data_IF_836254490793
#
_entry.id   IF_836254490793
#
_cell.length_a   1.000
_cell.length_b   1.000
_cell.length_c   1.000
_cell.angle_alpha   90.00
_cell.angle_beta   90.00
_cell.angle_gamma   90.00
#
_symmetry.space_group_name_H-M   'P 1'
#
loop_
_entity.id
_entity.type
_entity.pdbx_description
1 polymer ?
#
# COMPACT_ATOMS: atom_id res chain seq x y z
N UNK A 1 17.48 -17.92 12.52
CA UNK A 1 17.81 -17.83 10.59
C UNK A 1 16.95 -18.53 9.91
N UNK A 2 16.88 -20.17 9.78
CA UNK A 2 16.24 -20.89 8.69
C UNK A 2 14.62 -20.59 8.81
N UNK A 3 14.00 -21.24 9.82
CA UNK A 3 12.64 -20.19 10.34
C UNK A 3 12.13 -19.20 9.74
N UNK A 4 12.89 -18.09 9.54
CA UNK A 4 12.81 -17.02 8.97
C UNK A 4 12.74 -16.39 7.82
N UNK A 5 13.80 -17.77 7.10
CA UNK A 5 13.58 -17.52 5.74
C UNK A 5 12.60 -17.85 5.46
N UNK A 6 12.17 -19.47 5.77
CA UNK A 6 11.59 -20.17 5.46
C UNK A 6 9.62 -19.16 5.66
N UNK A 7 9.58 -18.76 6.27
CA UNK A 7 8.46 -17.50 6.28
C UNK A 7 8.51 -16.56 5.05
N UNK A 8 9.50 -16.03 4.90
CA UNK A 8 9.73 -15.20 3.59
C UNK A 8 9.30 -15.72 2.30
N UNK A 9 9.81 -16.82 2.24
CA UNK A 9 9.33 -18.00 0.86
C UNK A 9 7.86 -18.18 0.79
N UNK A 10 7.32 -18.52 2.13
CA UNK A 10 6.25 -18.68 1.83
C UNK A 10 5.38 -17.52 1.64
N UNK A 11 5.64 -16.10 2.18
CA UNK A 11 4.98 -15.12 1.71
C UNK A 11 5.11 -14.97 0.34
N UNK A 12 6.53 -14.85 -0.41
CA UNK A 12 6.60 -14.91 -1.69
C UNK A 12 5.78 -15.88 -2.08
N UNK A 13 5.56 -16.89 -2.19
CA UNK A 13 5.20 -17.90 -2.87
C UNK A 13 3.06 -17.51 -2.57
N UNK A 14 2.86 -16.94 -1.62
CA UNK A 14 1.18 -16.29 -1.68
C UNK A 14 1.62 -15.49 -2.84
N UNK A 15 2.06 -14.30 -2.78
CA UNK A 15 2.20 -13.21 -3.88
C UNK A 15 1.88 -13.53 -5.14
N UNK A 16 2.46 -14.90 -5.32
CA UNK A 16 3.26 -14.74 -6.93
C UNK A 16 1.92 -15.89 -7.33
N UNK A 17 1.13 -16.52 -6.49
CA UNK A 17 0.01 -17.31 -6.75
C UNK A 17 -1.16 -16.09 -6.66
N UNK A 18 -1.60 -15.63 -6.16
CA UNK A 18 -2.90 -14.25 -5.92
C UNK A 18 -2.43 -13.00 -7.50
N UNK A 19 -1.17 -12.83 -7.86
CA UNK A 19 -0.83 -12.82 -8.83
C UNK A 19 -0.81 -12.91 -10.31
N UNK A 20 -1.02 -14.32 -10.34
CA UNK A 20 -1.40 -15.38 -11.22
C UNK A 20 -3.22 -15.36 -11.52
N UNK A 21 -3.78 -15.34 -10.35
CA UNK A 21 -4.99 -15.04 -10.53
C UNK A 21 -6.18 -13.81 -11.05
N UNK A 22 -5.37 -12.84 -10.85
CA UNK A 22 -5.56 -11.78 -11.34
C UNK A 22 -5.89 -11.22 -12.68
N UNK A 23 -6.82 -10.88 -12.82
CA UNK A 23 -7.45 -10.28 -14.42
C UNK A 23 -6.99 -8.99 -14.62
N UNK A 24 -6.83 -8.39 -15.42
CA UNK A 24 -6.44 -6.83 -15.89
C UNK A 24 -8.04 -6.44 -16.15
N UNK A 25 -8.06 -5.79 -15.02
CA UNK A 25 -9.54 -4.93 -15.68
C UNK A 25 -9.53 -3.05 -16.03
N UNK A 26 -10.34 -2.76 -16.93
CA UNK A 26 -10.32 -1.36 -17.29
C UNK A 26 -10.76 -0.05 -16.51
N UNK A 27 -10.32 0.78 -15.82
CA UNK A 27 -11.11 0.71 -14.39
C UNK A 27 -10.59 2.50 -15.01
N UNK A 28 -12.15 2.95 -14.86
CA UNK A 28 -12.36 4.58 -14.89
C UNK A 28 -12.71 5.35 -13.68
N UNK A 29 -11.55 6.21 -13.81
CA UNK A 29 -11.87 6.98 -12.37
C UNK A 29 -13.19 7.72 -11.94
N UNK A 30 -14.37 7.46 -12.06
CA UNK A 30 -15.13 8.08 -12.26
C UNK A 30 -16.39 8.35 -10.79
N UNK A 31 -15.82 9.17 -9.93
CA UNK A 31 -16.89 8.78 -9.04
C UNK A 31 -16.59 9.02 -7.43
N UNK A 32 -17.71 9.51 -6.69
CA UNK A 32 -16.83 9.79 -5.32
C UNK A 32 -16.11 8.98 -4.41
N UNK A 33 -15.20 9.10 -4.31
CA UNK A 33 -14.65 8.28 -3.28
C UNK A 33 -14.99 8.62 -1.83
N UNK A 34 -15.10 7.42 -1.09
CA UNK A 34 -15.93 7.45 0.63
C UNK A 34 -14.10 6.95 1.30
N UNK A 35 -13.95 5.85 1.20
CA UNK A 35 -12.97 5.25 2.14
C UNK A 35 -11.46 4.89 1.00
N UNK A 36 -10.39 5.83 1.44
CA UNK A 36 -8.78 5.61 0.94
C UNK A 36 -7.81 4.87 1.83
N UNK A 37 -7.66 4.79 1.52
CA UNK A 37 -5.97 3.76 2.27
C UNK A 37 -4.78 4.00 1.37
N UNK A 38 -3.73 4.30 2.23
CA UNK A 38 -2.00 4.52 1.59
C UNK A 38 -1.36 3.27 2.41
N UNK A 39 -0.52 2.38 1.70
CA UNK A 39 0.15 1.85 2.11
C UNK A 39 1.95 2.31 1.95
N UNK A 40 2.40 2.71 2.49
CA UNK A 40 3.82 3.48 2.82
C UNK A 40 5.41 2.71 3.59
N UNK A 41 6.00 2.85 2.48
CA UNK A 41 7.55 2.39 2.58
C UNK A 41 8.05 3.67 3.46
N UNK A 42 8.31 3.74 4.55
CA UNK A 42 8.45 4.52 5.21
C UNK A 42 9.82 5.28 5.58
N UNK A 43 10.75 4.04 5.32
CA UNK A 43 11.84 4.25 4.64
C UNK A 43 12.53 4.97 3.26
N UNK A 44 11.77 4.54 2.26
CA UNK A 44 11.50 5.86 1.41
C UNK A 44 10.97 6.71 1.47
N UNK A 45 10.02 6.87 1.92
CA UNK A 45 9.07 8.54 1.86
C UNK A 45 8.90 8.21 3.41
N UNK A 46 9.76 9.41 4.13
CA UNK A 46 9.41 9.67 5.71
C UNK A 46 8.32 11.10 5.59
N UNK A 47 8.43 11.99 4.77
CA UNK A 47 7.42 12.93 4.69
C UNK A 47 5.80 12.92 4.53
N UNK A 48 5.33 11.50 5.27
CA UNK A 48 4.22 10.80 5.25
C UNK A 48 2.87 11.51 5.46
N UNK A 49 3.03 13.31 6.20
CA UNK A 49 1.83 13.78 6.50
C UNK A 49 1.27 14.53 5.12
N UNK A 50 2.33 14.68 4.39
CA UNK A 50 2.16 15.18 2.76
C UNK A 50 0.81 14.07 1.86
N UNK A 51 1.08 12.40 2.26
CA UNK A 51 -0.17 11.84 1.82
C UNK A 51 -1.55 12.62 1.96
N UNK A 52 -1.86 12.95 3.24
CA UNK A 52 -2.88 13.53 3.32
C UNK A 52 -3.64 14.86 2.50
N UNK A 53 -2.75 15.29 2.02
CA UNK A 53 -3.27 16.03 0.38
C UNK A 53 -3.69 15.23 -0.62
N UNK A 54 -4.06 14.06 -1.07
CA UNK A 54 -3.80 12.82 -1.59
C UNK A 54 -5.74 13.46 -1.35
N UNK A 55 -6.20 13.42 0.34
CA UNK A 55 -7.11 13.33 0.76
C UNK A 55 -8.48 14.83 0.38
N UNK A 56 -7.51 15.99 0.71
CA UNK A 56 -7.94 17.63 0.23
C UNK A 56 -8.02 17.06 -1.57
N UNK A 57 -7.29 16.54 -2.66
CA UNK A 57 -7.14 16.49 -4.15
C UNK A 57 -8.66 15.66 -4.20
N UNK A 58 -8.94 14.60 -3.23
CA UNK A 58 -10.19 13.38 -3.63
C UNK A 58 -11.43 14.18 -3.42
N UNK A 59 -11.32 15.16 -2.38
CA UNK A 59 -12.67 15.76 -1.94
C UNK A 59 -12.67 14.44 -0.25
N UNK A 60 -12.00 13.91 0.18
CA UNK A 60 -11.93 12.93 1.06
C UNK A 60 -11.91 13.28 2.57
N UNK A 61 -12.28 13.16 3.24
CA UNK A 61 -12.04 13.62 5.06
C UNK A 61 -10.94 12.43 5.52
N UNK A 62 -10.36 13.27 6.27
CA UNK A 62 -8.83 12.80 6.26
C UNK A 62 -9.07 11.61 7.30
N UNK A 63 -10.31 11.97 8.37
CA UNK A 63 -10.54 10.47 9.24
C UNK A 63 -10.57 9.42 8.35
N UNK A 64 -11.17 9.73 7.13
CA UNK A 64 -11.94 8.37 5.63
C UNK A 64 -10.34 7.72 5.80
N UNK A 65 -9.58 8.61 5.77
CA UNK A 65 -8.21 7.99 5.35
C UNK A 65 -7.51 6.52 6.20
N UNK A 66 -6.93 6.19 6.02
CA UNK A 66 -6.40 4.79 6.42
C UNK A 66 -4.61 4.75 5.80
N UNK A 67 -4.16 5.14 6.68
CA UNK A 67 -2.35 4.60 6.29
C UNK A 67 -1.54 4.26 7.46
N UNK A 68 -1.33 3.36 6.64
CA UNK A 68 -0.29 2.28 7.39
C UNK A 68 1.24 1.96 6.82
N UNK A 69 2.00 2.09 7.33
CA UNK A 69 3.28 2.02 7.10
C UNK A 69 4.18 0.80 7.14
N UNK A 70 5.26 0.74 6.51
CA UNK A 70 6.19 -0.50 6.61
C UNK A 70 7.51 0.15 7.07
N UNK A 71 8.56 -0.64 8.18
CA UNK A 71 9.48 0.00 8.36
C UNK A 71 10.43 -1.13 8.54
N UNK A 72 11.68 -1.19 8.01
CA UNK A 72 12.61 -2.70 8.10
C UNK A 72 12.91 -2.93 9.62
N UNK A 73 13.00 -1.35 10.44
CA UNK A 73 13.37 -1.53 11.89
C UNK A 73 12.59 -0.97 12.51
N UNK A 74 12.54 -1.57 13.88
CA UNK A 74 11.93 -0.55 15.17
C UNK A 74 12.73 0.63 15.58
N UNK A 75 12.36 1.73 15.48
CA UNK A 75 12.69 2.51 15.76
C UNK A 75 11.99 3.61 16.37
N UNK A 76 12.43 4.45 17.75
CA UNK A 76 11.82 4.98 18.81
C UNK A 76 10.96 6.25 17.83
N UNK A 77 11.37 6.58 16.53
CA UNK A 77 11.17 8.28 16.12
C UNK A 77 10.43 7.45 14.66
N UNK A 78 8.39 7.29 14.60
CA UNK A 78 8.15 7.04 13.64
C UNK A 78 7.43 8.70 13.37
N UNK A 79 7.96 9.24 12.08
CA UNK A 79 7.35 10.54 11.86
C UNK A 79 5.58 10.59 12.17
N UNK A 80 5.23 11.08 12.94
CA UNK A 80 3.81 11.34 13.10
C UNK A 80 2.33 10.07 14.04
N UNK A 81 3.01 9.33 14.13
CA UNK A 81 2.49 8.43 14.75
C UNK A 81 1.45 7.73 14.12
N UNK A 82 1.76 7.52 13.11
CA UNK A 82 1.03 6.74 12.14
C UNK A 82 1.53 4.70 12.26
N UNK A 83 0.60 4.48 11.82
CA UNK A 83 0.72 2.54 12.42
C UNK A 83 1.58 2.36 11.65
N UNK A 84 1.90 1.37 11.95
CA UNK A 84 2.95 0.62 10.85
C UNK A 84 3.24 -0.80 11.63
N UNK A 85 3.65 -1.31 10.34
CA UNK A 85 4.32 -2.78 10.04
C UNK A 85 5.92 -2.82 10.62
N UNK A 86 6.68 -4.33 10.87
CA UNK A 86 7.93 -4.23 10.51
C UNK A 86 8.23 -5.40 9.74
N UNK A 87 9.31 -5.83 9.76
CA UNK A 87 9.84 -7.23 9.10
C UNK A 87 9.18 -8.60 10.29
N UNK A 88 9.33 -7.79 11.14
CA UNK A 88 9.27 -8.93 12.59
C UNK A 88 7.59 -9.51 12.55
N UNK A 89 7.30 -8.64 12.20
CA UNK A 89 5.90 -8.94 12.35
C UNK A 89 5.30 -10.23 11.03
N UNK A 90 6.49 -10.35 10.18
CA UNK A 90 5.74 -11.49 9.18
C UNK A 90 5.92 -13.37 10.02
N UNK A 91 4.52 -13.86 9.71
CA UNK A 91 4.08 -14.61 10.44
C UNK A 91 4.05 -15.75 9.21
N UNK A 92 4.20 -17.25 9.81
CA UNK A 92 3.73 -18.08 8.80
C UNK A 92 2.88 -18.25 7.59
N UNK A 93 3.27 -18.54 6.59
CA UNK A 93 2.47 -18.62 5.25
C UNK A 93 1.57 -17.38 5.44
N UNK A 94 2.45 -16.20 4.94
CA UNK A 94 2.23 -15.30 4.94
C UNK A 94 1.08 -14.20 5.78
N UNK A 95 1.16 -14.99 7.05
CA UNK A 95 0.34 -13.92 8.14
C UNK A 95 1.01 -12.88 8.34
N UNK A 96 0.60 -11.90 9.02
CA UNK A 96 0.95 -10.53 9.47
C UNK A 96 0.58 -10.59 10.84
N UNK A 97 1.23 -10.89 11.80
CA UNK A 97 0.95 -10.74 13.25
C UNK A 97 0.99 -9.10 13.96
N UNK A 98 0.32 -8.46 13.53
CA UNK A 98 0.02 -6.78 13.91
C UNK A 98 -1.46 -6.41 13.77
N UNK A 99 -1.75 -5.73 14.64
CA UNK A 99 -3.37 -5.79 14.96
C UNK A 99 -3.66 -4.64 13.57
N UNK A 100 -2.90 -3.12 13.68
CA UNK A 100 -2.96 -2.87 12.56
C UNK A 100 -3.52 -3.21 10.94
N UNK A 101 -2.45 -4.11 10.90
CA UNK A 101 -2.58 -5.08 9.68
C UNK A 101 -4.40 -5.68 9.75
N UNK A 102 -4.84 -6.30 10.44
CA UNK A 102 -6.20 -6.82 10.95
C UNK A 102 -6.85 -5.95 10.63
N UNK A 103 -7.19 -4.80 10.93
CA UNK A 103 -7.43 -3.66 10.97
C UNK A 103 -7.63 -2.81 10.13
N UNK A 104 -6.60 -2.94 8.88
CA UNK A 104 -6.45 -2.45 7.28
C UNK A 104 -7.19 -3.30 6.22
N UNK A 105 -6.98 -4.96 6.77
CA UNK A 105 -7.89 -5.83 5.40
C UNK A 105 -8.84 -5.93 5.49
N UNK A 106 -9.55 -5.81 7.03
CA UNK A 106 -11.28 -6.11 7.23
C UNK A 106 -12.09 -4.62 6.43
N UNK A 107 -11.56 -3.40 6.61
CA UNK A 107 -11.98 -2.31 5.77
C UNK A 107 -11.97 -2.62 4.21
N UNK A 108 -13.61 -2.10 3.78
CA UNK A 108 -12.95 -1.65 2.07
C UNK A 108 -13.09 -0.50 1.85
N UNK A 109 -12.35 -0.61 1.30
CA UNK A 109 -11.94 1.30 0.20
C UNK A 109 -12.10 0.80 -0.89
N UNK A 110 -12.42 2.24 -1.62
CA UNK A 110 -12.55 2.48 -2.93
C UNK A 110 -10.95 2.70 -3.59
N UNK A 111 -10.61 3.30 -2.78
CA UNK A 111 -9.08 3.38 -3.80
C UNK A 111 -7.76 2.81 -2.20
N UNK A 112 -6.85 2.25 -3.26
CA UNK A 112 -5.38 1.78 -2.42
C UNK A 112 -4.24 2.25 -3.24
N UNK A 113 -3.38 3.26 -2.10
CA UNK A 113 -2.37 3.62 -2.51
C UNK A 113 -1.37 2.55 -2.19
N UNK A 114 -0.90 2.18 -3.50
CA UNK A 114 0.54 1.29 -3.02
C UNK A 114 1.19 2.61 -3.01
N UNK A 115 1.94 2.93 -1.83
CA UNK A 115 3.08 4.32 -2.01
C UNK A 115 4.52 3.95 -1.56
N UNK A 116 5.13 2.51 -2.42
CA UNK A 116 6.34 2.76 -1.91
C UNK A 116 7.06 1.49 -3.51
N UNK A 117 7.88 1.31 -3.54
CA UNK A 117 8.61 1.39 -4.97
C UNK A 117 9.35 -0.58 -4.41
N UNK A 118 10.00 -0.99 -5.93
CA UNK A 118 10.66 -2.74 -5.63
C UNK A 118 9.84 -3.48 -4.72
N UNK A 119 8.36 -3.01 -4.40
CA UNK A 119 7.53 -3.99 -3.44
C UNK A 119 8.04 -4.83 -2.75
N UNK A 120 8.01 -4.22 -1.50
CA UNK A 120 8.41 -4.59 0.09
C UNK A 120 7.38 -6.20 0.07
N UNK A 121 7.82 -7.21 0.53
CA UNK A 121 6.81 -8.27 0.74
C UNK A 121 6.05 -7.72 1.87
N UNK A 122 5.88 -7.32 2.93
CA UNK A 122 4.79 -7.21 3.65
C UNK A 122 3.70 -5.94 3.14
N UNK A 123 4.31 -5.05 2.58
CA UNK A 123 3.06 -3.92 1.64
C UNK A 123 2.53 -4.78 0.65
N UNK A 124 2.86 -6.03 -0.04
CA UNK A 124 3.00 -6.48 -0.86
C UNK A 124 1.61 -7.43 -0.37
N UNK A 125 1.71 -8.30 0.53
CA UNK A 125 1.25 -9.28 0.94
C UNK A 125 -0.12 -8.53 1.94
N UNK A 126 -0.22 -7.34 2.09
CA UNK A 126 -1.23 -6.15 2.83
C UNK A 126 -2.10 -6.07 1.23
N UNK A 127 -1.44 -5.21 0.90
CA UNK A 127 -2.45 -4.83 -0.59
C UNK A 127 -3.01 -5.68 -1.46
N UNK A 128 -2.34 -7.17 -1.18
CA UNK A 128 -3.36 -8.25 -1.94
C UNK A 128 -4.09 -9.19 -1.22
N UNK A 129 -4.00 -8.92 0.32
CA UNK A 129 -5.24 -9.33 1.54
C UNK A 129 -6.07 -8.21 1.53
N UNK A 130 -5.89 -6.67 1.19
CA UNK A 130 -6.88 -5.87 1.41
C UNK A 130 -8.25 -5.88 0.68
N UNK A 131 -9.03 -5.32 1.13
CA UNK A 131 -10.32 -5.44 -0.01
C UNK A 131 -10.59 -4.05 -0.51
N UNK A 132 -9.73 -3.39 -1.88
CA UNK A 132 -10.11 -2.64 -2.69
C UNK A 132 -10.65 -2.79 -3.58
N UNK A 133 -11.14 -1.68 -4.52
CA UNK A 133 -11.98 -1.32 -5.78
C UNK A 133 -10.72 -1.43 -6.71
N UNK A 134 -10.07 -0.08 -6.69
CA UNK A 134 -8.81 0.03 -7.44
C UNK A 134 -7.42 0.37 -6.41
N UNK A 135 -6.52 -0.47 -6.99
CA UNK A 135 -5.31 -0.16 -6.50
C UNK A 135 -4.26 0.64 -7.49
N UNK A 136 -3.74 1.53 -6.69
CA UNK A 136 -2.98 2.66 -7.88
C UNK A 136 -1.10 2.61 -6.66
N UNK A 137 -0.76 2.39 -7.69
CA UNK A 137 1.06 2.44 -7.36
C UNK A 137 1.73 2.58 -8.45
N UNK A 138 3.13 2.56 -7.98
CA UNK A 138 4.54 2.77 -8.97
C UNK A 138 4.29 1.49 -9.76
N UNK A 139 4.76 1.98 -11.22
CA UNK A 139 5.56 0.58 -12.29
C UNK A 139 6.76 0.54 -12.03
N UNK A 140 7.30 0.71 -11.20
CA UNK A 140 8.77 -0.40 -10.79
C UNK A 140 8.15 -1.28 -9.62
N UNK A 141 6.68 -1.37 -8.71
CA UNK A 141 6.69 -2.44 -8.59
C UNK A 141 5.90 -2.68 -8.84
N UNK A 142 5.73 -4.30 -8.55
CA UNK A 142 5.19 -5.59 -9.48
C UNK A 142 3.96 -5.17 -10.15
N UNK A 143 4.41 -5.66 -11.44
CA UNK A 143 3.31 -5.38 -12.59
C UNK A 143 1.34 -6.13 -12.91
N UNK A 144 1.23 -6.55 -11.54
CA UNK A 144 0.08 -7.05 -11.47
C UNK A 144 -0.48 -6.59 -10.02
N UNK A 145 -0.23 -6.03 -9.23
CA UNK A 145 0.16 -5.77 -7.75
C UNK A 145 -1.30 -4.63 -7.91
N UNK A 146 -1.02 -3.49 -8.69
CA UNK A 146 -1.93 -2.48 -9.06
C UNK A 146 -2.75 -2.43 -10.43
N UNK A 147 -4.05 -1.98 -10.09
CA UNK A 147 -5.04 -1.77 -11.22
C UNK A 147 -4.95 -0.90 -12.15
N UNK A 148 -3.66 0.01 -11.69
CA UNK A 148 -3.20 1.51 -12.06
C UNK A 148 -1.78 2.16 -11.46
N UNK A 149 -0.93 2.13 -13.00
CA UNK A 149 0.83 2.30 -12.94
C UNK A 149 0.85 3.60 -13.10
N UNK A 150 1.34 4.03 -12.00
CA UNK A 150 2.17 5.72 -12.35
C UNK A 150 3.94 5.24 -12.21
N UNK A 151 4.09 5.73 -13.55
CA UNK A 151 5.27 6.04 -14.17
C UNK A 151 6.11 7.22 -13.60
N UNK A 152 6.29 7.27 -12.19
CA UNK A 152 7.03 8.44 -11.39
C UNK A 152 7.94 7.68 -10.73
N UNK A 153 8.66 8.30 -9.90
CA UNK A 153 9.56 8.11 -8.66
C UNK A 153 8.70 8.16 -7.15
N UNK A 154 8.98 7.68 -6.16
CA UNK A 154 8.22 7.67 -4.57
C UNK A 154 8.65 9.44 -4.09
N UNK A 155 10.12 9.96 -4.58
CA UNK A 155 10.13 11.13 -4.08
C UNK A 155 9.71 12.08 -4.73
N UNK A 156 8.86 12.09 -5.95
CA UNK A 156 8.43 12.64 -6.67
C UNK A 156 7.07 13.09 -6.30
N UNK A 157 6.21 13.29 -5.38
CA UNK A 157 5.32 13.00 -4.70
C UNK A 157 4.28 14.30 -5.77
N UNK A 158 4.55 15.01 -5.93
CA UNK A 158 4.04 16.18 -7.15
C UNK A 158 3.50 15.25 -8.13
N UNK A 159 4.73 15.05 -8.94
CA UNK A 159 4.31 14.16 -9.88
C UNK A 159 3.28 13.05 -9.64
N UNK A 160 3.14 12.20 -9.16
CA UNK A 160 1.90 11.15 -8.62
C UNK A 160 1.12 11.77 -8.20
N UNK A 161 0.68 12.98 -7.47
CA UNK A 161 -0.87 13.87 -7.00
C UNK A 161 -1.26 14.46 -8.60
N UNK A 162 0.02 15.03 -8.92
CA UNK A 162 -1.22 15.93 -10.55
C UNK A 162 -1.55 14.16 -11.48
N UNK A 163 -0.51 13.16 -12.03
CA UNK A 163 -1.27 12.20 -12.29
C UNK A 163 -2.28 11.48 -11.44
N UNK A 164 -2.72 11.19 -10.86
CA UNK A 164 -4.12 10.99 -9.98
C UNK A 164 -4.71 11.68 -10.18
N UNK A 165 -4.96 13.36 -9.82
CA UNK A 165 -5.80 14.25 -10.22
C UNK A 165 -6.39 14.27 -12.05
N UNK A 166 -5.39 14.24 -12.91
CA UNK A 166 -6.03 14.30 -14.31
C UNK A 166 -6.92 12.85 -14.62
N UNK A 167 -6.62 11.72 -13.74
CA UNK A 167 -7.62 10.34 -13.86
C UNK A 167 -8.72 10.36 -13.04
N UNK A 168 -8.77 11.08 -12.58
CA UNK A 168 -9.83 11.50 -11.34
C UNK A 168 -11.05 12.43 -12.24
N UNK A 169 -10.56 12.99 -13.41
CA UNK A 169 -11.53 14.68 -13.43
C UNK A 169 -12.30 13.72 -14.29
#
# INVERSE_FOLDING_TARGET
>A
MIVQALKWMSGYWQIRNNLLDKTVSNYTLNGKYKNVAVLVDIDQFSETDKLYDLCEMLDVPKTRMFILGYKKKEEKLVPFGIQYCTKDDLGWKGTIDNKFFDDFVRREYDLLFNYFENSPLLLSLISLKSKSKIRIGFSSSNNKLNDIEIDSSIKEFETFKSVISKLVQ
#
